data_IF_041466462344
#
_entry.id   IF_041466462344
#
_cell.length_a   1.000
_cell.length_b   1.000
_cell.length_c   1.000
_cell.angle_alpha   90.00
_cell.angle_beta   90.00
_cell.angle_gamma   90.00
#
_symmetry.space_group_name_H-M   'P 1'
#
loop_
_entity.id
_entity.type
_entity.pdbx_description
1 polymer ?
#
# COMPACT_ATOMS: atom_id res chain seq x y z
N UNK A 1 22.71 -16.87 -14.12
CA UNK A 1 22.29 -18.07 -13.68
C UNK A 1 23.31 -19.35 -13.66
N UNK A 2 24.14 -19.97 -14.19
CA UNK A 2 25.32 -20.53 -13.81
C UNK A 2 25.36 -21.09 -12.15
N UNK A 3 25.69 -19.28 -11.29
CA UNK A 3 26.09 -19.13 -10.00
C UNK A 3 24.42 -19.98 -8.75
N UNK A 4 23.57 -19.92 -9.60
CA UNK A 4 22.24 -20.31 -8.67
C UNK A 4 22.35 -21.98 -8.88
N UNK A 5 22.21 -22.92 -10.28
CA UNK A 5 22.73 -24.24 -11.00
C UNK A 5 23.61 -24.81 -9.68
N UNK A 6 24.77 -23.86 -9.45
CA UNK A 6 25.64 -24.36 -9.07
C UNK A 6 25.26 -24.61 -7.53
N UNK A 7 24.74 -23.70 -6.95
CA UNK A 7 24.53 -23.68 -5.63
C UNK A 7 23.57 -24.72 -5.34
N UNK A 8 22.56 -25.29 -5.97
CA UNK A 8 21.56 -26.00 -6.01
C UNK A 8 22.06 -27.20 -6.42
N UNK A 9 23.38 -27.47 -6.79
CA UNK A 9 23.99 -28.55 -6.93
C UNK A 9 24.42 -29.36 -5.76
N UNK A 10 24.24 -28.48 -4.95
CA UNK A 10 25.30 -28.72 -3.40
C UNK A 10 24.44 -29.72 -2.49
N UNK A 11 25.10 -31.03 -2.22
CA UNK A 11 24.72 -32.09 -1.30
C UNK A 11 23.98 -31.70 0.55
N UNK A 12 24.72 -30.67 0.78
CA UNK A 12 24.61 -30.27 2.25
C UNK A 12 23.14 -29.29 2.55
N UNK A 13 22.04 -29.38 2.84
CA UNK A 13 21.03 -28.59 2.57
C UNK A 13 21.11 -27.11 3.43
N UNK A 14 21.46 -27.22 4.33
CA UNK A 14 21.96 -26.03 4.95
C UNK A 14 23.09 -25.28 4.54
N UNK A 15 24.18 -25.94 3.92
CA UNK A 15 25.06 -25.01 2.94
C UNK A 15 24.43 -24.58 1.89
N UNK A 16 23.79 -25.21 0.90
CA UNK A 16 22.55 -25.15 0.02
C UNK A 16 21.98 -23.83 0.59
N UNK A 17 20.90 -23.57 1.53
CA UNK A 17 20.43 -23.04 2.17
C UNK A 17 20.92 -21.22 2.25
N UNK A 18 22.16 -20.95 2.44
CA UNK A 18 22.68 -20.52 3.21
C UNK A 18 24.01 -19.68 1.69
N UNK A 19 23.64 -20.69 0.74
CA UNK A 19 24.34 -20.21 -0.20
C UNK A 19 23.14 -19.29 -1.31
N UNK A 20 22.15 -19.80 -1.63
CA UNK A 20 21.19 -19.33 -2.06
C UNK A 20 20.65 -18.33 -1.19
N UNK A 21 20.53 -17.78 -0.06
CA UNK A 21 20.35 -16.61 0.35
C UNK A 21 21.24 -15.52 0.42
N UNK A 22 22.46 -15.90 0.53
CA UNK A 22 23.46 -15.16 0.16
C UNK A 22 23.38 -14.64 -1.66
N UNK A 23 23.34 -15.52 -2.50
CA UNK A 23 23.09 -15.24 -3.37
C UNK A 23 21.62 -13.76 -3.53
N UNK A 24 20.82 -14.26 -3.06
CA UNK A 24 19.62 -13.17 -3.21
C UNK A 24 20.04 -11.70 -2.76
N UNK A 25 20.51 -11.98 -1.26
CA UNK A 25 21.25 -10.78 -0.80
C UNK A 25 22.27 -10.11 -1.62
N UNK A 26 22.84 -10.62 -2.33
CA UNK A 26 23.55 -9.82 -3.31
C UNK A 26 22.91 -9.29 -4.07
N UNK A 27 22.13 -9.83 -5.07
CA UNK A 27 21.09 -9.74 -6.03
C UNK A 27 20.67 -8.57 -5.64
N UNK A 28 20.06 -8.53 -4.64
CA UNK A 28 19.33 -6.92 -4.09
C UNK A 28 20.12 -6.05 -3.72
N UNK A 29 21.40 -6.05 -3.13
CA UNK A 29 22.20 -5.13 -2.92
C UNK A 29 22.39 -4.44 -4.25
N UNK A 30 23.18 -5.63 -5.30
CA UNK A 30 23.80 -4.92 -6.38
C UNK A 30 23.41 -5.34 -7.33
N UNK A 31 22.67 -6.05 -7.73
CA UNK A 31 21.78 -6.09 -9.40
C UNK A 31 21.31 -4.35 -9.49
N UNK A 32 21.35 -3.75 -10.95
CA UNK A 32 21.27 -2.89 -11.24
C UNK A 32 19.26 -2.67 -11.80
N UNK A 33 19.09 -2.22 -11.66
CA UNK A 33 17.61 -1.66 -12.19
C UNK A 33 16.37 -2.75 -13.48
N UNK A 34 17.59 -2.78 -14.14
CA UNK A 34 17.36 -3.42 -15.70
C UNK A 34 17.21 -5.01 -15.15
N UNK A 35 17.91 -5.56 -14.08
CA UNK A 35 18.11 -6.91 -13.74
C UNK A 35 17.02 -7.11 -13.12
N UNK A 36 17.13 -6.75 -11.99
CA UNK A 36 15.44 -6.45 -11.09
C UNK A 36 14.57 -5.96 -11.50
N UNK A 37 14.32 -5.43 -12.88
CA UNK A 37 12.79 -5.55 -13.49
C UNK A 37 12.84 -6.68 -14.06
N UNK A 38 14.14 -7.51 -15.12
CA UNK A 38 13.95 -8.96 -15.84
C UNK A 38 13.12 -9.57 -14.98
N UNK A 39 14.11 -9.41 -13.40
CA UNK A 39 13.97 -10.76 -12.36
C UNK A 39 12.26 -10.72 -11.76
N UNK A 40 12.14 -9.34 -11.57
CA UNK A 40 10.51 -9.09 -11.22
C UNK A 40 9.78 -9.70 -12.08
N UNK A 41 9.73 -9.58 -13.41
CA UNK A 41 8.42 -9.99 -14.90
C UNK A 41 8.28 -11.78 -14.63
N UNK A 42 9.20 -12.14 -14.44
CA UNK A 42 9.79 -13.90 -14.37
C UNK A 42 9.18 -14.57 -12.70
N UNK A 43 9.24 -13.82 -12.04
CA UNK A 43 9.21 -13.83 -10.59
C UNK A 43 7.02 -13.85 -10.36
N UNK A 44 6.65 -13.04 -11.00
CA UNK A 44 5.17 -12.14 -10.85
C UNK A 44 4.66 -13.20 -12.14
N UNK A 45 5.25 -14.33 -12.86
CA UNK A 45 4.94 -14.84 -13.70
C UNK A 45 4.73 -16.43 -13.11
N UNK A 46 5.27 -16.44 -11.59
CA UNK A 46 4.96 -17.98 -10.70
C UNK A 46 3.38 -17.61 -10.12
N UNK A 47 3.34 -18.29 -9.37
CA UNK A 47 1.70 -18.41 -8.87
C UNK A 47 1.80 -17.79 -7.81
N UNK A 48 2.73 -17.96 -6.65
CA UNK A 48 3.46 -17.58 -5.10
C UNK A 48 3.70 -16.16 -6.02
N UNK A 49 4.02 -15.38 -7.02
CA UNK A 49 4.58 -13.97 -7.71
C UNK A 49 2.89 -13.42 -7.81
N UNK A 50 2.33 -14.41 -8.61
CA UNK A 50 1.23 -13.69 -8.81
C UNK A 50 0.34 -13.33 -7.52
N UNK A 51 -0.01 -14.30 -6.87
CA UNK A 51 -0.71 -13.64 -5.56
C UNK A 51 0.04 -12.53 -4.43
N UNK A 52 1.30 -12.54 -4.35
CA UNK A 52 2.37 -11.45 -3.72
C UNK A 52 1.87 -9.92 -4.86
N UNK A 53 1.94 -10.24 -5.97
CA UNK A 53 0.89 -8.96 -6.80
C UNK A 53 -0.23 -8.73 -6.36
N UNK A 54 -0.86 -9.35 -6.80
CA UNK A 54 -2.38 -9.16 -6.61
C UNK A 54 -3.05 -8.62 -5.49
N UNK A 55 -2.11 -9.42 -4.56
CA UNK A 55 -2.59 -8.84 -2.60
C UNK A 55 -2.12 -6.98 -2.10
N UNK A 56 -0.72 -6.59 -3.22
CA UNK A 56 -0.16 -5.73 -3.43
C UNK A 56 -0.86 -4.87 -3.99
N UNK A 57 -1.51 -5.18 -5.35
CA UNK A 57 -2.42 -4.27 -6.32
C UNK A 57 -4.01 -4.12 -5.15
N UNK A 58 -4.44 -4.72 -4.51
CA UNK A 58 -5.66 -4.74 -3.49
C UNK A 58 -5.49 -3.74 -2.93
N UNK A 59 -4.50 -4.38 -1.73
CA UNK A 59 -4.07 -3.03 -0.77
C UNK A 59 -3.40 -1.45 -1.15
N UNK A 60 -3.25 -1.73 -2.27
CA UNK A 60 -3.29 -0.41 -3.25
C UNK A 60 -4.59 0.56 -3.73
N UNK A 61 -5.14 -0.43 -3.84
CA UNK A 61 -6.70 -0.11 -4.49
C UNK A 61 -7.26 0.86 -3.20
N UNK A 62 -7.48 -0.26 -2.05
CA UNK A 62 -8.50 -0.10 -0.98
C UNK A 62 -7.42 1.17 0.11
N UNK A 63 -6.59 1.55 0.06
CA UNK A 63 -5.85 2.22 0.12
C UNK A 63 -6.31 3.59 -0.58
N UNK A 64 -6.06 3.21 -1.89
CA UNK A 64 -6.44 4.61 -2.94
C UNK A 64 -7.35 5.20 -2.51
N UNK A 65 -8.61 4.52 -2.38
CA UNK A 65 -10.12 4.79 -2.23
C UNK A 65 -10.19 5.37 -0.74
N UNK A 66 -9.94 4.31 -0.03
CA UNK A 66 -9.86 5.17 1.07
C UNK A 66 -9.26 7.00 1.38
N UNK A 67 -7.64 6.56 0.81
CA UNK A 67 -7.48 8.16 0.67
C UNK A 67 -8.30 9.12 -0.07
N UNK A 68 -8.98 8.47 -1.36
CA UNK A 68 -9.70 9.57 -2.43
C UNK A 68 -11.33 9.91 -1.49
N UNK A 69 -11.67 9.25 -0.54
CA UNK A 69 -13.04 9.24 0.28
C UNK A 69 -12.45 10.47 1.53
N UNK A 70 -11.08 10.10 1.83
CA UNK A 70 -11.03 11.05 3.03
C UNK A 70 -10.90 12.90 2.02
N UNK A 71 -9.97 12.99 1.33
CA UNK A 71 -9.99 13.78 0.39
C UNK A 71 -11.31 14.61 -0.17
N UNK A 72 -12.27 13.61 -0.26
CA UNK A 72 -13.62 14.23 -0.98
C UNK A 72 -14.26 14.87 -0.15
N UNK A 73 -13.91 14.15 1.56
CA UNK A 73 -14.93 14.33 2.45
C UNK A 73 -14.24 16.34 2.77
N UNK A 74 -12.33 16.35 2.70
CA UNK A 74 -12.30 17.48 3.35
C UNK A 74 -12.54 18.54 1.90
N UNK A 75 -12.67 18.32 0.50
CA UNK A 75 -13.03 18.72 -0.59
C UNK A 75 -14.31 19.95 -0.09
N UNK A 76 -15.72 18.88 0.41
CA UNK A 76 -17.02 18.93 0.17
C UNK A 76 -16.69 20.08 1.75
N UNK A 77 -16.55 19.62 2.26
CA UNK A 77 -16.51 20.26 4.23
C UNK A 77 -15.48 21.62 3.57
N UNK A 78 -14.36 21.62 3.08
CA UNK A 78 -13.91 23.38 2.59
C UNK A 78 -14.92 23.82 1.92
N UNK A 79 -15.73 23.69 0.87
CA UNK A 79 -16.58 23.83 -0.07
C UNK A 79 -17.75 24.54 0.89
N UNK A 80 -18.34 23.81 1.58
CA UNK A 80 -19.82 24.09 2.40
C UNK A 80 -19.18 25.11 3.76
N UNK A 81 -18.50 25.11 3.86
CA UNK A 81 -18.03 25.54 5.09
C UNK A 81 -16.93 26.52 5.67
N UNK A 82 -16.10 26.39 4.40
CA UNK A 82 -15.46 28.54 4.18
C UNK A 82 -13.71 27.01 4.82
N UNK A 83 -12.93 27.89 5.32
CA UNK A 83 -11.33 27.03 5.71
C UNK A 83 -11.53 26.52 6.95
N UNK A 84 -11.49 25.04 6.93
CA UNK A 84 -11.12 23.80 7.63
C UNK A 84 -10.80 24.16 9.23
N UNK A 85 -10.93 23.91 10.19
CA UNK A 85 -9.89 24.27 11.53
C UNK A 85 -8.96 23.54 11.28
N UNK A 86 -7.58 23.96 11.78
CA UNK A 86 -6.17 23.64 11.89
C UNK A 86 -6.39 21.86 12.92
N UNK A 87 -6.00 20.87 12.01
CA UNK A 87 -6.28 19.66 12.44
C UNK A 87 -6.80 18.64 12.19
N UNK A 88 -7.84 19.32 10.95
CA UNK A 88 -9.28 18.55 10.75
C UNK A 88 -8.84 17.86 9.50
N UNK A 89 -7.92 18.30 8.66
CA UNK A 89 -7.42 17.46 7.62
C UNK A 89 -6.64 16.05 7.85
N UNK A 90 -6.19 16.28 9.08
CA UNK A 90 -4.92 15.28 9.42
C UNK A 90 -5.87 14.11 10.13
N UNK A 91 -6.79 14.81 11.13
CA UNK A 91 -7.71 13.91 11.75
C UNK A 91 -8.68 13.02 10.63
N UNK A 92 -9.30 13.53 9.69
CA UNK A 92 -10.17 13.17 8.36
C UNK A 92 -9.45 11.84 7.57
N UNK A 93 -8.45 12.18 7.43
CA UNK A 93 -7.28 11.06 6.88
C UNK A 93 -6.82 10.12 7.27
N UNK A 94 -7.00 10.08 8.44
CA UNK A 94 -6.74 9.22 9.47
C UNK A 94 -8.19 8.24 9.96
N UNK A 95 -9.08 8.93 9.74
CA UNK A 95 -10.62 8.14 9.69
C UNK A 95 -10.60 6.29 9.02
N UNK A 96 -11.39 5.93 9.73
CA UNK A 96 -11.45 4.22 8.82
C UNK A 96 -12.83 5.20 7.81
N UNK A 97 -12.82 3.67 6.71
CA UNK A 97 -13.48 4.06 5.27
C UNK A 97 -15.14 4.08 5.56
N UNK A 98 -15.59 3.06 6.56
CA UNK A 98 -17.10 2.78 7.09
C UNK A 98 -17.42 4.74 8.11
N UNK A 99 -16.67 5.77 8.41
CA UNK A 99 -16.63 6.34 8.99
C UNK A 99 -16.79 7.60 7.53
N UNK A 100 -15.80 7.38 6.74
CA UNK A 100 -15.58 8.57 5.79
C UNK A 100 -16.37 8.08 4.90
N UNK A 101 -17.56 7.15 4.40
CA UNK A 101 -18.70 6.77 3.82
C UNK A 101 -19.91 7.36 4.41
N UNK A 102 -20.18 7.40 5.64
CA UNK A 102 -21.06 8.28 6.17
C UNK A 102 -20.91 9.50 6.58
N UNK A 103 -19.71 10.17 6.41
CA UNK A 103 -19.65 11.40 6.36
C UNK A 103 -20.15 12.03 4.68
N UNK A 104 -19.48 11.43 3.86
CA UNK A 104 -19.93 11.53 2.53
C UNK A 104 -21.42 11.28 2.20
N UNK A 105 -22.04 10.58 2.56
CA UNK A 105 -23.56 10.39 2.57
C UNK A 105 -24.37 11.90 3.02
N UNK A 106 -24.06 12.13 4.34
CA UNK A 106 -24.78 12.92 5.12
C UNK A 106 -23.70 14.57 5.24
N UNK A 107 -23.01 14.63 4.32
CA UNK A 107 -22.46 16.21 4.49
C UNK A 107 -23.32 16.85 3.53
N UNK A 108 -24.16 16.59 3.06
CA UNK A 108 -25.08 17.50 2.60
C UNK A 108 -26.20 18.16 3.45
N UNK A 109 -26.48 18.02 4.78
CA UNK A 109 -27.41 17.78 5.74
C UNK A 109 -26.39 18.50 7.05
N UNK A 110 -25.28 18.52 7.07
CA UNK A 110 -24.49 19.00 7.79
C UNK A 110 -24.76 20.72 7.94
N UNK A 111 -24.70 20.79 9.15
CA UNK A 111 -25.36 22.28 9.44
C UNK A 111 -24.21 22.96 10.11
N UNK A 112 -23.40 22.76 10.81
CA UNK A 112 -22.10 23.00 11.47
C UNK A 112 -21.00 21.44 11.32
N UNK A 113 -19.75 22.76 11.44
CA UNK A 113 -18.69 21.96 11.96
C UNK A 113 -18.72 21.13 13.12
N UNK A 114 -19.53 21.35 14.37
CA UNK A 114 -20.12 20.76 14.93
C UNK A 114 -20.24 19.08 14.98
N UNK A 115 -21.47 19.31 13.39
CA UNK A 115 -21.66 17.45 13.00
C UNK A 115 -19.99 16.96 12.41
N UNK A 116 -19.06 17.34 12.62
CA UNK A 116 -18.08 16.70 11.95
C UNK A 116 -17.25 16.07 12.85
N UNK A 117 -17.50 17.33 14.26
CA UNK A 117 -16.28 17.12 15.25
C UNK A 117 -16.68 15.72 16.28
N UNK A 118 -18.05 15.04 15.90
CA UNK A 118 -18.40 13.45 16.21
C UNK A 118 -17.46 12.38 15.97
N UNK A 119 -16.72 12.81 14.92
CA UNK A 119 -15.95 11.67 14.26
C UNK A 119 -14.77 11.81 14.53
N UNK A 120 -13.95 12.65 15.50
CA UNK A 120 -12.97 12.89 16.09
C UNK A 120 -12.21 12.48 17.89
N UNK A 121 -13.41 11.54 18.34
CA UNK A 121 -13.45 11.21 19.43
C UNK A 121 -12.71 9.87 19.31
#
# INVERSE_FOLDING_TARGET
MNSLNLAKSIKDEKLKGDCITLLYALFDKFADSELKKKFRKVFTMTDIGKMIYEDGVKDGEERGEKRGKALSVIKLLTKKFGKLPQGYNEKIMELNDIILDLMLTDILDYKSLDDVKKYFD
#
